data_IF_391482368771
#
_entry.id   IF_391482368771
#
_cell.length_a   1.000
_cell.length_b   1.000
_cell.length_c   1.000
_cell.angle_alpha   90.00
_cell.angle_beta   90.00
_cell.angle_gamma   90.00
#
_symmetry.space_group_name_H-M   'P 1'
#
loop_
_entity.id
_entity.type
_entity.pdbx_description
1 polymer ?
#
# COMPACT_ATOMS: atom_id res chain seq x y z
N UNK A 1 6.47 -5.74 16.38
CA UNK A 1 6.08 -4.37 16.28
C UNK A 1 4.95 -3.67 16.73
N UNK A 2 4.39 -2.66 16.85
CA UNK A 2 2.93 -1.99 16.27
C UNK A 2 3.22 -0.42 16.15
N UNK A 3 3.91 -0.08 14.89
CA UNK A 3 4.32 0.86 14.57
C UNK A 3 2.67 2.23 14.47
N UNK A 4 2.87 3.13 14.23
CA UNK A 4 1.73 4.18 13.62
C UNK A 4 1.61 3.85 11.95
N UNK A 5 0.72 4.53 11.53
CA UNK A 5 0.86 4.34 10.27
C UNK A 5 1.79 5.19 9.76
N UNK A 6 2.09 6.23 10.20
CA UNK A 6 2.48 7.85 10.01
C UNK A 6 4.55 6.70 9.88
N UNK A 7 4.28 6.28 10.76
CA UNK A 7 6.02 5.57 11.16
C UNK A 7 6.11 4.49 10.41
N UNK A 8 4.87 3.75 9.33
CA UNK A 8 5.04 2.69 8.77
C UNK A 8 5.73 3.45 7.55
N UNK A 9 4.92 4.44 6.73
CA UNK A 9 4.52 5.29 5.77
C UNK A 9 6.33 5.69 5.63
N UNK A 10 6.67 6.19 6.53
CA UNK A 10 8.25 6.24 6.57
C UNK A 10 9.42 5.48 6.35
N UNK A 11 9.50 4.27 7.31
CA UNK A 11 10.02 3.48 7.21
C UNK A 11 10.04 2.23 6.01
N UNK A 12 9.07 1.96 5.65
CA UNK A 12 8.82 1.31 4.28
C UNK A 12 9.69 2.23 2.84
N UNK A 13 9.66 2.96 3.04
CA UNK A 13 11.16 3.91 2.19
C UNK A 13 13.19 3.42 2.01
N UNK A 14 12.78 2.94 3.81
CA UNK A 14 14.36 2.83 4.30
C UNK A 14 14.37 1.14 4.62
N UNK A 15 13.53 0.66 3.37
CA UNK A 15 13.79 -1.06 3.49
C UNK A 15 15.35 -1.27 2.66
N UNK A 16 16.10 -2.15 3.29
CA UNK A 16 17.18 -2.72 2.29
C UNK A 16 17.60 -2.99 0.92
N UNK A 17 16.18 -3.47 0.79
CA UNK A 17 15.86 -4.05 -0.88
C UNK A 17 14.45 -3.36 -1.26
N UNK A 18 13.95 -3.32 -2.27
CA UNK A 18 12.52 -3.04 -2.55
C UNK A 18 11.70 -4.37 -2.38
N UNK A 19 10.37 -4.16 -1.81
CA UNK A 19 9.73 -5.30 -2.65
C UNK A 19 9.06 -6.13 -3.18
N UNK A 20 8.28 -6.89 -3.67
CA UNK A 20 7.94 -7.55 -5.02
C UNK A 20 6.79 -6.67 -5.71
N UNK A 21 6.46 -6.58 -6.95
CA UNK A 21 5.81 -5.91 -7.22
C UNK A 21 4.32 -5.84 -6.67
N UNK A 22 3.79 -7.41 -6.52
CA UNK A 22 2.67 -7.34 -5.66
C UNK A 22 2.49 -6.96 -4.44
N UNK A 23 3.69 -6.66 -3.60
CA UNK A 23 3.88 -5.61 -2.02
C UNK A 23 3.67 -4.52 -1.99
N UNK A 24 4.36 -3.90 -3.49
CA UNK A 24 4.35 -2.79 -3.67
C UNK A 24 2.59 -2.22 -4.13
N UNK A 25 1.95 -3.01 -4.97
CA UNK A 25 0.70 -2.89 -5.26
C UNK A 25 0.07 -2.84 -4.15
N UNK A 26 0.06 -3.56 -2.99
CA UNK A 26 -0.60 -3.63 -1.70
C UNK A 26 -0.27 -2.88 -1.06
N UNK A 27 0.79 -1.89 -0.95
CA UNK A 27 1.24 -1.23 -0.14
C UNK A 27 0.41 -0.07 -0.93
N UNK A 28 0.90 0.27 -2.21
CA UNK A 28 -0.50 1.54 -2.60
C UNK A 28 -1.84 1.66 -2.19
N UNK A 29 -2.74 0.52 -2.74
CA UNK A 29 -3.53 -0.03 -2.49
C UNK A 29 -4.01 0.36 -0.93
N UNK A 30 -3.29 0.30 -0.07
CA UNK A 30 -3.98 0.20 1.37
C UNK A 30 -3.68 1.73 1.81
N UNK A 31 -2.35 2.28 1.31
CA UNK A 31 -2.08 3.72 1.52
C UNK A 31 -3.07 4.54 1.25
N UNK A 32 -3.86 3.98 0.16
CA UNK A 32 -4.62 5.15 -1.14
C UNK A 32 -5.83 4.42 -0.18
N UNK A 33 -6.53 3.89 0.33
CA UNK A 33 -7.81 3.56 1.00
C UNK A 33 -7.64 3.88 2.23
N UNK A 34 -6.66 3.72 3.22
CA UNK A 34 -6.22 4.74 4.54
C UNK A 34 -6.37 6.12 4.15
N UNK A 35 -5.85 6.72 3.33
CA UNK A 35 -5.57 7.66 3.32
C UNK A 35 -7.48 8.94 2.37
N UNK A 36 -7.38 8.06 1.44
CA UNK A 36 -8.40 8.84 0.58
C UNK A 36 -10.10 8.13 0.61
N UNK A 37 -9.78 6.62 1.09
CA UNK A 37 -11.20 5.50 1.61
C UNK A 37 -10.87 5.09 -0.24
N UNK A 38 -12.38 5.03 -0.44
CA UNK A 38 -12.92 3.97 -1.49
C UNK A 38 -12.55 5.51 -3.07
N UNK A 39 -11.87 4.03 -4.36
CA UNK A 39 -11.38 5.23 -5.46
C UNK A 39 -12.05 5.65 -5.63
N UNK A 40 -11.54 7.16 -5.88
CA UNK A 40 -12.71 8.34 -7.01
C UNK A 40 -12.17 8.53 -7.96
N UNK A 41 -11.05 7.77 -8.12
CA UNK A 41 -10.81 8.36 -9.96
C UNK A 41 -11.13 7.47 -11.04
N UNK A 42 -11.26 8.19 -12.43
CA UNK A 42 -11.11 7.55 -13.42
C UNK A 42 -9.94 6.15 -13.48
N UNK A 43 -10.56 5.18 -14.27
CA UNK A 43 -9.48 3.87 -14.80
C UNK A 43 -8.86 4.69 -15.74
N UNK A 44 -7.72 4.36 -15.88
CA UNK A 44 -6.97 4.59 -16.60
C UNK A 44 -6.93 4.22 -17.93
N UNK A 45 -5.94 4.61 -19.36
CA UNK A 45 -6.62 4.31 -19.91
C UNK A 45 -5.62 2.74 -20.74
N UNK A 46 -5.95 1.97 -21.93
CA UNK A 46 -5.54 0.39 -21.72
C UNK A 46 -4.11 0.58 -22.28
N UNK A 47 -3.47 1.28 -22.86
CA UNK A 47 -2.03 1.69 -22.69
C UNK A 47 -0.76 1.66 -21.20
N UNK A 48 -1.45 2.48 -20.36
CA UNK A 48 -1.16 2.67 -19.07
C UNK A 48 -1.28 1.31 -18.42
N UNK A 49 -0.26 0.19 -18.74
CA UNK A 49 -0.53 -0.94 -17.62
C UNK A 49 -0.59 -0.28 -15.87
N UNK A 50 0.89 0.32 -15.87
CA UNK A 50 1.38 0.93 -14.73
C UNK A 50 0.11 1.55 -13.65
N UNK A 51 -0.23 2.47 -14.33
CA UNK A 51 -1.49 3.10 -13.76
C UNK A 51 -2.96 2.23 -13.54
N UNK A 52 -2.71 1.25 -14.29
CA UNK A 52 -4.12 0.29 -14.24
C UNK A 52 -3.59 -0.21 -13.27
N UNK A 53 -2.84 -1.27 -13.52
CA UNK A 53 -2.12 -2.03 -11.84
C UNK A 53 -2.71 -1.16 -10.80
N UNK A 54 -2.02 -0.30 -10.48
CA UNK A 54 -2.50 0.72 -9.38
C UNK A 54 -3.50 0.93 -8.95
N UNK A 55 -4.25 1.59 -10.24
CA UNK A 55 -5.93 1.76 -9.98
C UNK A 55 -6.58 0.09 -9.29
N UNK A 56 -6.23 -1.03 -10.30
CA UNK A 56 -7.25 -1.58 -9.80
C UNK A 56 -6.87 -2.50 -8.57
N UNK A 57 -6.16 -2.49 -8.01
CA UNK A 57 -5.21 -2.43 -6.69
C UNK A 57 -5.96 -1.76 -5.81
N UNK A 58 -6.23 -0.55 -5.97
CA UNK A 58 -6.95 0.47 -4.88
C UNK A 58 -8.45 0.51 -5.23
N UNK A 59 -9.11 -0.02 -6.25
CA UNK A 59 -10.01 -0.52 -6.83
C UNK A 59 -10.25 -1.49 -5.72
N UNK A 60 -9.54 -2.55 -5.77
CA UNK A 60 -10.25 -3.74 -5.09
C UNK A 60 -10.23 -3.95 -4.13
N UNK A 61 -9.75 -2.86 -2.87
CA UNK A 61 -10.07 -2.37 -1.25
C UNK A 61 -11.06 -1.75 -1.38
N UNK A 62 -12.30 -1.32 -2.47
CA UNK A 62 -13.62 -0.59 -2.35
C UNK A 62 -14.52 -1.40 -1.02
N UNK A 63 -15.17 -0.57 -0.16
CA UNK A 63 -15.62 -0.81 1.08
C UNK A 63 -15.11 -0.86 2.56
N UNK A 64 -13.50 -1.19 1.96
CA UNK A 64 -13.04 -1.40 3.25
C UNK A 64 -12.34 0.03 4.20
N UNK A 65 -13.21 -0.16 5.50
CA UNK A 65 -12.82 1.73 6.13
C UNK A 65 -11.10 2.09 6.27
N UNK A 66 -11.16 3.41 6.28
CA UNK A 66 -9.84 4.07 6.22
C UNK A 66 -9.36 3.35 7.65
N UNK A 67 -9.58 2.80 8.42
CA UNK A 67 -9.08 2.72 9.92
C UNK A 67 -8.27 0.77 9.43
N UNK A 68 -9.15 0.22 8.64
CA UNK A 68 -8.67 -1.21 8.85
C UNK A 68 -7.70 -1.13 7.50
N UNK A 69 -7.61 -0.45 6.61
CA UNK A 69 -6.46 -0.42 5.77
C UNK A 69 -5.59 0.38 6.08
N UNK A 70 -5.26 1.29 7.22
CA UNK A 70 -4.45 1.63 7.57
C UNK A 70 -3.46 0.71 8.66
N UNK A 71 -4.46 -0.21 9.34
CA UNK A 71 -4.13 -1.41 10.07
C UNK A 71 -3.01 -2.47 9.54
N UNK A 72 -4.01 -2.73 7.96
CA UNK A 72 -3.15 -3.44 7.52
C UNK A 72 -2.17 -3.26 6.79
N UNK A 73 -1.74 -2.20 6.50
CA UNK A 73 -0.73 -1.15 5.91
C UNK A 73 0.19 -1.42 6.87
N UNK A 74 0.25 -1.17 8.20
CA UNK A 74 1.17 -1.32 9.50
C UNK A 74 1.09 -2.94 9.30
N UNK A 75 0.93 -3.40 9.29
CA UNK A 75 0.71 -5.03 9.28
C UNK A 75 2.29 -5.71 7.97
N UNK A 76 1.53 -5.04 7.03
CA UNK A 76 2.25 -5.50 6.08
C UNK A 76 3.96 -4.75 6.04
N UNK A 77 3.99 -3.56 6.51
CA UNK A 77 5.41 -2.79 6.56
C UNK A 77 6.23 -3.69 7.51
N UNK A 78 5.39 -3.97 9.04
CA UNK A 78 5.92 -5.10 9.72
C UNK A 78 7.06 -6.30 9.16
N UNK A 79 6.20 -6.86 8.54
CA UNK A 79 6.60 -8.00 7.55
C UNK A 79 7.42 -8.21 6.36
N UNK A 80 7.24 -6.92 6.24
CA UNK A 80 8.53 -6.23 5.22
C UNK A 80 9.83 -5.81 5.81
N UNK A 81 9.64 -5.20 7.01
CA UNK A 81 11.04 -4.92 7.86
C UNK A 81 11.06 -6.45 8.73
N UNK A 82 10.58 -7.16 8.74
CA UNK A 82 11.09 -8.51 9.11
C UNK A 82 12.04 -9.50 8.12
N UNK A 83 11.42 -9.41 6.78
CA UNK A 83 11.65 -9.95 5.82
C UNK A 83 13.43 -9.32 5.29
N UNK A 84 12.90 -8.25 4.99
CA UNK A 84 14.28 -7.31 4.10
C UNK A 84 14.99 -6.56 5.25
N UNK A 85 14.36 -6.35 6.14
CA UNK A 85 15.08 -5.24 6.98
C UNK A 85 15.34 -3.44 6.49
N UNK A 86 15.80 -2.81 7.47
CA UNK A 86 16.19 -1.64 7.54
C UNK A 86 17.39 -1.18 7.17
N UNK A 87 17.67 -0.21 6.17
CA UNK A 87 18.94 0.68 5.78
C UNK A 87 19.53 1.00 6.65
#
# INVERSE_FOLDING_TARGET
MTLTFDDAATKVKSLKTSPSNDQLLELYALFKQGTVGDNNTDKPGMFDLKGKAKWSAWDGKKGMSQDDAKKAYVELVEQLIESIGLA
#
